data_IF_755353047461
#
_entry.id   IF_755353047461
#
_cell.length_a   1.000
_cell.length_b   1.000
_cell.length_c   1.000
_cell.angle_alpha   90.00
_cell.angle_beta   90.00
_cell.angle_gamma   90.00
#
_symmetry.space_group_name_H-M   'P 1'
#
loop_
_entity.id
_entity.type
_entity.pdbx_description
1 polymer ?
#
# COMPACT_ATOMS: atom_id res chain seq x y z
N UNK A 1 3.42 21.21 3.89
CA UNK A 1 2.24 20.59 3.23
C UNK A 1 1.81 19.64 3.59
N UNK A 2 1.94 18.74 3.94
CA UNK A 2 1.73 17.41 4.59
C UNK A 2 0.94 17.70 6.16
N UNK A 3 1.59 18.39 6.85
CA UNK A 3 1.60 18.50 8.33
C UNK A 3 0.70 19.52 8.21
N UNK A 4 -0.07 20.33 7.30
CA UNK A 4 -1.19 21.63 7.30
C UNK A 4 -2.48 21.02 6.31
N UNK A 5 -2.46 19.80 6.31
CA UNK A 5 -3.52 18.68 5.76
C UNK A 5 -4.88 18.90 6.43
N UNK A 6 -5.91 19.34 6.13
CA UNK A 6 -6.87 19.60 6.66
C UNK A 6 -7.40 18.10 6.94
N UNK A 7 -7.65 16.92 6.30
CA UNK A 7 -7.72 15.61 6.25
C UNK A 7 -6.48 14.57 6.30
N UNK A 8 -7.04 13.61 6.94
CA UNK A 8 -6.02 12.06 6.52
C UNK A 8 -5.59 12.19 5.05
N UNK A 9 -4.39 11.83 4.90
CA UNK A 9 -3.36 11.68 3.41
C UNK A 9 -3.12 10.07 3.64
N UNK A 10 -3.36 9.81 2.56
CA UNK A 10 -2.51 8.30 2.41
C UNK A 10 -1.49 7.57 1.40
N UNK A 11 -0.58 7.94 1.37
CA UNK A 11 0.58 7.82 0.70
C UNK A 11 0.88 6.31 0.45
N UNK A 12 1.40 6.07 -1.08
CA UNK A 12 1.52 4.62 -1.53
C UNK A 12 2.86 4.75 -2.13
N UNK A 13 3.93 4.81 -1.47
CA UNK A 13 5.13 5.15 -2.74
C UNK A 13 5.76 3.86 -2.49
N UNK A 14 6.34 3.48 -3.71
CA UNK A 14 7.46 2.48 -3.88
C UNK A 14 8.77 3.02 -3.21
N UNK A 15 9.52 1.85 -3.10
CA UNK A 15 11.30 2.35 -1.95
C UNK A 15 11.95 3.83 -2.97
N UNK A 16 12.05 4.05 -4.01
CA UNK A 16 12.58 5.30 -4.92
C UNK A 16 11.96 6.22 -4.79
N UNK A 17 10.52 6.20 -4.76
CA UNK A 17 9.73 7.73 -4.54
C UNK A 17 9.86 7.66 -2.90
N UNK A 18 9.74 7.14 -2.54
CA UNK A 18 9.94 7.26 -0.55
C UNK A 18 11.57 7.87 -0.64
N UNK A 19 12.55 7.46 -1.24
CA UNK A 19 13.74 7.77 -1.00
C UNK A 19 13.77 9.82 -1.53
N UNK A 20 13.08 9.43 -2.31
CA UNK A 20 13.01 11.19 -2.85
C UNK A 20 12.28 12.11 -1.90
N UNK A 21 11.00 11.49 -1.67
CA UNK A 21 10.29 12.36 -0.26
C UNK A 21 11.09 12.37 0.97
N UNK A 22 12.17 11.41 1.39
CA UNK A 22 13.00 11.55 2.76
C UNK A 22 14.13 12.39 2.32
N UNK A 23 14.89 12.46 1.48
CA UNK A 23 15.94 12.64 0.66
C UNK A 23 17.00 11.98 1.01
N UNK A 24 16.88 10.49 1.05
CA UNK A 24 17.64 9.22 1.43
C UNK A 24 17.65 8.29 0.45
N UNK A 25 19.08 7.61 -0.01
CA UNK A 25 19.05 6.63 -0.58
C UNK A 25 18.46 5.30 -0.31
N UNK A 26 17.80 4.61 -1.46
CA UNK A 26 17.22 3.47 -1.18
C UNK A 26 17.78 2.24 -0.61
N UNK A 27 18.90 2.31 -0.33
CA UNK A 27 19.41 1.58 0.16
C UNK A 27 19.22 1.90 2.13
N UNK A 28 19.38 3.22 2.76
CA UNK A 28 19.26 3.70 3.63
C UNK A 28 17.56 3.05 3.95
N UNK A 29 16.45 3.04 3.43
CA UNK A 29 15.24 3.12 3.63
C UNK A 29 15.23 1.45 3.37
N UNK A 30 15.73 0.65 2.49
CA UNK A 30 15.59 -0.99 2.75
C UNK A 30 16.63 -1.80 3.82
N UNK A 31 17.47 -0.93 4.38
CA UNK A 31 18.33 -0.96 5.58
C UNK A 31 17.23 -1.85 7.06
N UNK A 32 15.74 -0.98 6.83
CA UNK A 32 15.29 -0.23 7.99
C UNK A 32 13.60 -0.22 7.36
N UNK A 33 13.02 -0.82 6.83
CA UNK A 33 11.74 -0.02 6.24
C UNK A 33 10.77 -0.08 7.17
N UNK A 34 10.15 -0.96 8.40
CA UNK A 34 9.51 -0.38 8.86
C UNK A 34 10.05 1.18 9.85
N UNK A 35 11.14 0.90 10.41
CA UNK A 35 11.31 2.26 11.71
C UNK A 35 11.58 3.50 10.56
N UNK A 36 11.98 3.18 9.02
CA UNK A 36 11.88 4.61 7.79
C UNK A 36 10.83 4.88 7.94
N UNK A 37 10.01 4.44 7.78
CA UNK A 37 8.34 4.73 7.45
C UNK A 37 7.89 5.08 8.68
N UNK A 38 8.34 4.25 9.34
CA UNK A 38 7.18 5.35 11.14
C UNK A 38 7.85 6.67 11.51
N UNK A 39 9.12 6.91 11.05
CA UNK A 39 9.47 7.81 11.38
C UNK A 39 9.08 8.97 10.38
N UNK A 40 8.82 8.72 9.22
CA UNK A 40 8.50 9.40 8.26
C UNK A 40 6.92 9.90 8.60
N UNK A 41 6.14 9.09 8.88
CA UNK A 41 4.66 9.35 9.26
C UNK A 41 4.50 9.85 10.81
N UNK A 42 5.41 10.07 11.31
CA UNK A 42 5.60 10.80 13.01
C UNK A 42 5.93 12.28 12.59
N UNK A 43 7.04 12.51 11.35
CA UNK A 43 7.53 13.74 11.28
C UNK A 43 6.60 14.66 10.70
N UNK A 44 5.90 13.95 9.65
CA UNK A 44 5.59 15.18 8.24
C UNK A 44 3.88 14.52 7.99
N UNK A 45 2.94 13.83 8.73
CA UNK A 45 1.52 14.09 8.92
C UNK A 45 1.14 14.97 9.92
N UNK A 46 0.18 15.44 9.48
CA UNK A 46 -0.73 16.51 10.44
C UNK A 46 -1.15 15.47 11.98
N UNK A 47 -0.77 15.84 12.98
CA UNK A 47 -0.89 14.79 14.55
C UNK A 47 -2.60 15.03 14.65
N UNK A 48 -3.07 16.46 14.16
CA UNK A 48 -4.59 16.82 14.91
C UNK A 48 -5.60 15.82 13.94
N UNK A 49 -5.09 15.20 12.04
CA UNK A 49 -6.03 14.71 11.16
C UNK A 49 -6.01 13.27 11.00
N UNK A 50 -4.19 12.90 11.29
CA UNK A 50 -3.31 11.83 11.22
C UNK A 50 -2.97 11.61 9.54
N UNK A 51 -2.64 10.38 9.25
CA UNK A 51 -1.84 10.12 7.80
C UNK A 51 -1.36 8.35 7.39
N UNK A 52 -1.37 7.98 7.03
CA UNK A 52 -0.83 6.94 6.86
C UNK A 52 0.18 6.84 5.35
N UNK A 53 1.20 5.62 6.06
CA UNK A 53 2.17 5.35 5.06
C UNK A 53 2.08 4.31 4.34
N UNK A 54 1.99 3.95 3.19
CA UNK A 54 1.85 2.54 2.72
C UNK A 54 3.15 2.24 2.06
N UNK A 55 4.41 1.67 2.59
CA UNK A 55 5.47 1.55 1.59
C UNK A 55 5.22 0.44 0.56
N UNK A 56 5.09 0.64 -0.45
CA UNK A 56 5.29 -0.42 -1.53
C UNK A 56 6.58 -1.12 -1.87
N UNK A 57 6.15 -3.23 -1.49
CA UNK A 57 7.14 -3.75 -2.02
C UNK A 57 7.26 -5.08 -1.48
N UNK A 58 8.08 -6.39 -1.02
CA UNK A 58 7.82 -7.50 -0.62
C UNK A 58 7.87 -6.97 0.39
N UNK A 59 6.75 -7.32 1.20
CA UNK A 59 6.22 -7.19 2.75
C UNK A 59 5.82 -5.48 2.80
N UNK A 60 4.87 -5.25 2.08
CA UNK A 60 4.68 -4.00 2.16
C UNK A 60 4.06 -3.51 3.54
N UNK A 61 4.95 -2.40 3.92
CA UNK A 61 5.12 -2.19 5.42
C UNK A 61 3.58 -0.61 5.47
N UNK A 62 3.22 -0.39 6.13
CA UNK A 62 1.79 -0.07 6.80
C UNK A 62 1.79 0.89 7.79
N UNK A 63 1.67 2.09 8.20
CA UNK A 63 1.85 2.63 9.19
C UNK A 63 1.39 4.10 9.74
N UNK A 64 0.87 4.66 10.41
CA UNK A 64 0.18 5.77 10.60
C UNK A 64 1.73 6.72 11.15
N UNK A 65 2.41 6.12 11.82
CA UNK A 65 3.66 6.64 12.71
C UNK A 65 3.88 5.74 14.16
N UNK A 66 2.28 5.34 14.70
CA UNK A 66 1.97 4.08 15.88
C UNK A 66 2.25 3.05 15.25
N UNK A 67 1.51 2.73 15.12
CA UNK A 67 0.85 1.39 14.14
C UNK A 67 2.32 1.04 13.41
N UNK A 68 2.62 0.04 13.34
CA UNK A 68 3.52 -0.80 11.99
C UNK A 68 3.25 -2.06 11.93
N UNK A 69 2.41 -2.18 10.76
CA UNK A 69 1.76 -3.33 10.13
C UNK A 69 2.94 -4.05 8.45
N UNK A 70 2.99 -5.02 8.82
CA UNK A 70 3.49 -5.96 7.20
C UNK A 70 2.60 -6.51 6.90
N UNK A 71 2.47 -6.20 5.21
CA UNK A 71 1.33 -7.06 4.65
C UNK A 71 1.94 -8.65 4.65
N UNK A 72 1.52 -9.76 4.46
CA UNK A 72 1.83 -11.18 4.36
C UNK A 72 1.87 -11.30 2.94
N UNK A 73 1.18 -10.52 2.11
CA UNK A 73 0.33 -11.15 0.56
C UNK A 73 0.57 -10.16 -0.82
N UNK A 74 0.88 -11.08 -1.52
CA UNK A 74 1.38 -10.41 -3.16
C UNK A 74 2.58 -11.55 -3.86
N UNK A 75 3.00 -11.19 -4.76
CA UNK A 75 3.76 -12.39 -5.43
C UNK A 75 4.12 -10.92 -6.23
N UNK A 76 5.85 -11.22 -7.18
CA UNK A 76 6.26 -11.08 -8.51
C UNK A 76 5.45 -10.75 -9.20
N UNK A 77 4.51 -11.06 -9.60
CA UNK A 77 3.30 -10.41 -10.39
C UNK A 77 2.87 -9.04 -10.55
N UNK A 78 3.02 -8.32 -9.22
CA UNK A 78 2.78 -7.23 -9.05
C UNK A 78 3.47 -6.38 -9.28
N UNK A 79 5.04 -6.62 -9.80
CA UNK A 79 6.08 -6.12 -10.20
C UNK A 79 6.02 -5.42 -11.66
N UNK A 80 4.85 -5.20 -12.28
CA UNK A 80 4.52 -4.44 -13.55
C UNK A 80 3.56 -3.08 -13.15
N UNK A 81 3.91 -2.19 -14.36
CA UNK A 81 2.93 -0.56 -14.24
C UNK A 81 2.10 -1.18 -14.14
N UNK A 82 0.57 0.12 -13.70
CA UNK A 82 -0.52 0.06 -12.99
C UNK A 82 -1.33 -0.90 -11.72
N UNK A 83 -0.01 -1.71 -11.72
CA UNK A 83 -0.58 -2.75 -10.55
C UNK A 83 -0.56 -1.53 -9.14
N UNK A 84 0.12 -0.38 -9.08
CA UNK A 84 0.36 0.33 -7.71
C UNK A 84 -0.85 1.42 -8.11
N UNK A 85 -1.48 1.72 -9.04
CA UNK A 85 -2.71 2.63 -9.55
C UNK A 85 -3.91 1.89 -9.21
N UNK A 86 -3.91 0.53 -9.12
CA UNK A 86 -5.27 -0.41 -8.94
C UNK A 86 -4.98 -0.20 -7.64
N UNK A 87 -3.73 -0.97 -6.73
CA UNK A 87 -3.74 -0.67 -4.93
C UNK A 87 -4.30 0.74 -5.20
N UNK A 88 -3.79 1.69 -5.26
CA UNK A 88 -4.54 3.50 -4.69
C UNK A 88 -5.78 3.41 -5.22
N UNK A 89 -6.19 2.97 -6.25
CA UNK A 89 -7.98 2.79 -6.29
C UNK A 89 -8.68 2.18 -5.35
N UNK A 90 -8.11 1.17 -5.29
CA UNK A 90 -8.86 -0.12 -3.77
C UNK A 90 -8.55 1.12 -2.55
N UNK A 91 -7.17 1.84 -2.21
CA UNK A 91 -7.33 2.65 -1.12
C UNK A 91 -8.76 3.77 -0.85
N UNK A 92 -8.86 4.39 -2.19
CA UNK A 92 -9.81 5.22 -2.49
C UNK A 92 -10.97 4.66 -2.19
N UNK A 93 -11.21 3.49 -2.95
CA UNK A 93 -12.04 2.82 -2.77
C UNK A 93 -12.87 2.51 -0.93
N UNK A 94 -12.40 1.68 -0.25
CA UNK A 94 -12.38 1.60 1.29
C UNK A 94 -12.68 2.92 1.76
N UNK A 95 -12.19 3.87 1.56
CA UNK A 95 -12.29 5.26 2.35
C UNK A 95 -13.33 5.97 1.86
N UNK A 96 -13.54 5.78 0.64
CA UNK A 96 -14.92 6.34 -0.06
C UNK A 96 -16.58 5.87 0.83
N UNK A 97 -16.15 4.39 1.18
CA UNK A 97 -17.05 3.09 1.83
C UNK A 97 -16.68 3.95 3.51
N UNK A 98 -16.43 4.49 4.26
CA UNK A 98 -15.82 5.12 5.29
C UNK A 98 -15.02 4.40 6.34
N UNK A 99 -14.14 3.23 5.54
CA UNK A 99 -12.76 2.60 6.52
C UNK A 99 -12.14 4.10 7.05
N UNK A 100 -11.11 3.46 8.11
CA UNK A 100 -10.51 4.58 8.25
C UNK A 100 -9.47 4.52 8.17
N UNK A 101 -8.55 5.26 7.66
CA UNK A 101 -7.27 5.36 6.66
C UNK A 101 -6.44 4.43 7.22
N UNK A 102 -6.02 3.85 8.18
CA UNK A 102 -5.31 2.78 8.19
C UNK A 102 -5.52 0.98 8.17
N UNK A 103 -7.27 1.03 8.45
CA UNK A 103 -7.62 -0.35 7.75
C UNK A 103 -8.25 -0.12 6.53
N UNK A 104 -8.24 0.97 5.86
CA UNK A 104 -8.76 1.78 4.50
C UNK A 104 -7.30 1.08 3.71
N UNK A 105 -6.06 1.34 4.03
CA UNK A 105 -4.48 1.27 3.54
C UNK A 105 -4.16 -0.56 3.65
N UNK A 106 -4.62 -1.08 4.74
CA UNK A 106 -4.20 -2.82 5.03
C UNK A 106 -5.01 -3.57 4.42
N UNK A 107 -6.04 -3.50 4.25
CA UNK A 107 -7.46 -4.13 3.46
C UNK A 107 -6.83 -4.04 1.85
N UNK A 108 -6.82 -2.66 1.45
CA UNK A 108 -6.48 -2.28 0.28
C UNK A 108 -4.91 -3.71 -0.38
N UNK A 109 -3.73 -3.25 0.05
CA UNK A 109 -2.72 -3.83 0.28
C UNK A 109 -2.93 -5.10 0.80
N UNK A 110 -3.54 -6.03 1.43
CA UNK A 110 -3.78 -7.53 1.65
C UNK A 110 -4.86 -7.83 0.89
N UNK A 111 -5.90 -7.57 -0.18
CA UNK A 111 -6.53 -8.01 -1.26
C UNK A 111 -6.05 -8.05 -2.57
N UNK A 112 -5.42 -6.93 -2.60
CA UNK A 112 -4.11 -6.63 -3.35
C UNK A 112 -3.01 -7.61 -3.67
N UNK A 113 -2.82 -7.22 -2.91
CA UNK A 113 -1.52 -8.81 -2.92
C UNK A 113 -2.28 -10.58 -3.15
N UNK A 114 -3.54 -10.93 -2.45
CA UNK A 114 -4.35 -11.90 -2.78
C UNK A 114 -4.64 -11.93 -4.25
N UNK A 115 -4.64 -11.09 -4.65
CA UNK A 115 -5.63 -11.12 -6.12
C UNK A 115 -4.32 -10.69 -6.72
N UNK A 116 -3.14 -10.53 -7.02
CA UNK A 116 -1.55 -10.71 -7.59
C UNK A 116 -1.33 -12.01 -7.85
N UNK A 117 -1.38 -12.67 -6.40
CA UNK A 117 -1.19 -14.24 -6.19
C UNK A 117 -1.90 -15.20 -6.64
N UNK A 118 -4.01 -14.86 -6.91
CA UNK A 118 -4.53 -15.87 -8.00
C UNK A 118 -4.52 -15.54 -9.51
N UNK A 119 -4.13 -14.18 -9.63
CA UNK A 119 -3.54 -14.02 -10.98
C UNK A 119 -2.74 -14.86 -11.66
N UNK A 120 -1.64 -14.79 -10.76
CA UNK A 120 -0.60 -15.47 -11.06
C UNK A 120 -0.51 -16.76 -11.51
N UNK A 121 -1.92 -17.43 -10.22
CA UNK A 121 -2.31 -19.17 -10.82
C UNK A 121 -2.68 -19.50 -12.36
N UNK A 122 -3.16 -18.22 -12.80
CA UNK A 122 -3.78 -18.43 -13.81
C UNK A 122 -3.16 -18.27 -15.35
N UNK A 123 -2.19 -16.95 -14.79
CA UNK A 123 -1.47 -16.56 -15.88
C UNK A 123 0.06 -16.82 -15.69
N UNK A 124 0.73 -17.00 -15.18
CA UNK A 124 1.64 -16.82 -14.13
C UNK A 124 1.82 -15.62 -13.93
N UNK A 125 3.68 -15.44 -13.67
CA UNK A 125 3.62 -14.10 -12.62
C UNK A 125 4.11 -13.28 -13.63
N UNK A 126 4.29 -13.62 -14.94
CA UNK A 126 4.66 -13.05 -16.60
C UNK A 126 3.77 -12.53 -16.98
N UNK A 127 2.33 -13.24 -17.08
CA UNK A 127 1.33 -12.71 -17.57
C UNK A 127 0.30 -11.77 -17.33
N UNK A 128 0.87 -11.77 -15.64
CA UNK A 128 -0.07 -11.04 -15.25
C UNK A 128 -0.11 -9.42 -15.97
N UNK A 129 -1.28 -9.02 -16.00
CA UNK A 129 -1.73 -7.13 -16.21
C UNK A 129 -2.68 -6.71 -14.96
N UNK A 130 -2.03 -5.32 -14.95
CA UNK A 130 -2.88 -4.81 -13.62
C UNK A 130 -4.50 -4.45 -13.39
N UNK A 131 -4.67 -4.71 -15.00
CA UNK A 131 -6.34 -5.08 -14.83
C UNK A 131 -6.79 -6.37 -14.39
N UNK A 132 -6.29 -7.28 -14.22
CA UNK A 132 -6.28 -8.93 -14.25
C UNK A 132 -6.43 -8.64 -12.51
N UNK A 133 -5.65 -7.92 -12.20
CA UNK A 133 -5.74 -7.53 -10.78
C UNK A 133 -6.97 -7.08 -9.88
N UNK A 134 -7.36 -5.99 -10.97
CA UNK A 134 -9.10 -5.58 -10.41
C UNK A 134 -9.88 -6.77 -10.78
N UNK A 135 -9.64 -7.88 -11.64
CA UNK A 135 -10.64 -8.69 -11.38
C UNK A 135 -10.59 -9.82 -10.59
N UNK A 136 -9.38 -9.85 -9.98
CA UNK A 136 -9.28 -11.17 -8.98
C UNK A 136 -9.36 -10.66 -7.38
N UNK A 137 -9.45 -8.88 -7.37
CA UNK A 137 -9.77 -8.34 -6.37
C UNK A 137 -11.20 -8.54 -5.86
N UNK A 138 -12.07 -8.53 -7.09
CA UNK A 138 -13.32 -8.83 -6.99
C UNK A 138 -13.40 -10.05 -6.37
N UNK A 139 -12.85 -11.13 -6.82
CA UNK A 139 -13.00 -12.45 -6.61
C UNK A 139 -12.68 -12.46 -5.06
N UNK A 140 -11.52 -12.56 -4.36
CA UNK A 140 -10.99 -12.52 -3.39
C UNK A 140 -12.05 -11.73 -2.22
N UNK A 141 -12.89 -10.77 -2.62
CA UNK A 141 -13.75 -9.80 -2.07
C UNK A 141 -14.70 -10.54 -1.57
N UNK A 142 -15.32 -11.21 -2.69
CA UNK A 142 -16.60 -12.65 -2.36
C UNK A 142 -16.10 -13.52 -1.99
N UNK A 143 -14.57 -14.13 -1.55
CA UNK A 143 -14.55 -14.86 -1.07
C UNK A 143 -14.49 -14.38 0.38
N UNK A 144 -14.09 -13.44 1.17
CA UNK A 144 -13.65 -12.92 2.10
C UNK A 144 -14.87 -12.09 3.22
N UNK A 145 -16.31 -12.10 2.19
CA UNK A 145 -16.84 -11.29 2.73
C UNK A 145 -18.74 -12.56 3.02
N UNK A 146 -18.05 -13.62 2.57
CA UNK A 146 -19.28 -14.75 2.86
C UNK A 146 -19.00 -15.01 4.46
#
# INVERSE_FOLDING_TARGET
>A
MLRQAARPVVLTPHPLEFARLCGKSVAAIQANRAAAAAAFAKAYFNPAVGGVLLLKGAGTVITDGETVLCNPTGSTALSKGGTGDTLCGMVCAFLAEGAKPLDAAMLAAYIHGLAGERAAEVYSDYGVLARDVSTFAAKVLREITK
#
